data_IF_094876390976
#
_entry.id   IF_094876390976
#
_cell.length_a   1.000
_cell.length_b   1.000
_cell.length_c   1.000
_cell.angle_alpha   90.00
_cell.angle_beta   90.00
_cell.angle_gamma   90.00
#
_symmetry.space_group_name_H-M   'P 1'
#
loop_
_entity.id
_entity.type
_entity.pdbx_description
1 polymer ?
#
# COMPACT_ATOMS: atom_id res chain seq x y z
N UNK A 1 -11.08 -22.65 21.30
CA UNK A 1 -10.08 -23.32 20.10
C UNK A 1 -8.86 -22.15 20.06
N UNK A 2 -9.55 -20.58 19.74
CA UNK A 2 -8.44 -19.84 19.63
C UNK A 2 -7.44 -19.67 21.15
N UNK A 3 -7.88 -19.97 22.07
CA UNK A 3 -7.18 -19.80 23.65
C UNK A 3 -5.76 -21.11 23.39
N UNK A 4 -6.69 -22.31 22.65
CA UNK A 4 -5.81 -23.76 22.65
C UNK A 4 -3.84 -23.30 21.89
N UNK A 5 -4.69 -22.54 20.89
CA UNK A 5 -3.60 -22.42 19.45
C UNK A 5 -3.06 -21.36 20.05
N UNK A 6 -2.74 -20.28 20.98
CA UNK A 6 -2.05 -19.30 21.25
C UNK A 6 -1.08 -19.52 22.18
N UNK A 7 -1.74 -20.90 23.20
CA UNK A 7 -1.11 -21.77 24.49
C UNK A 7 0.13 -22.82 23.85
N UNK A 8 -0.42 -23.21 22.62
CA UNK A 8 0.48 -24.05 21.82
C UNK A 8 1.78 -23.07 21.64
N UNK A 9 1.46 -22.25 20.59
CA UNK A 9 2.26 -21.10 20.18
C UNK A 9 3.21 -20.33 20.94
N UNK A 10 2.78 -19.94 22.21
CA UNK A 10 3.79 -19.52 23.43
C UNK A 10 4.28 -20.43 23.77
N UNK A 11 4.13 -21.74 24.10
CA UNK A 11 4.88 -23.52 24.88
C UNK A 11 6.22 -23.40 23.25
N UNK A 12 5.91 -23.43 22.19
CA UNK A 12 6.62 -23.49 21.03
C UNK A 12 7.75 -22.24 21.27
N UNK A 13 7.04 -21.23 21.68
CA UNK A 13 8.16 -19.83 21.70
C UNK A 13 9.32 -20.62 22.88
N UNK A 14 8.71 -21.15 23.83
CA UNK A 14 9.63 -20.91 24.95
C UNK A 14 10.52 -22.10 24.72
N UNK A 15 10.01 -23.14 24.19
CA UNK A 15 11.10 -24.21 23.71
C UNK A 15 12.08 -23.70 22.96
N UNK A 16 11.91 -22.72 21.79
CA UNK A 16 13.05 -22.49 21.26
C UNK A 16 13.97 -21.20 21.83
N UNK A 17 13.45 -21.00 22.55
CA UNK A 17 14.42 -19.88 23.21
C UNK A 17 15.49 -20.56 24.47
N UNK A 18 15.55 -21.95 24.60
CA UNK A 18 15.78 -22.82 26.09
C UNK A 18 16.48 -23.42 25.02
N UNK A 19 17.35 -23.83 24.03
CA UNK A 19 18.54 -24.20 23.50
C UNK A 19 19.83 -23.44 23.76
N UNK A 20 21.05 -24.33 24.05
CA UNK A 20 21.69 -23.33 24.47
C UNK A 20 22.80 -22.51 23.75
N UNK A 21 23.05 -21.52 24.21
CA UNK A 21 24.17 -20.56 23.26
C UNK A 21 24.48 -21.21 22.67
N UNK A 22 24.09 -21.53 20.96
CA UNK A 22 25.40 -21.72 20.00
C UNK A 22 25.16 -20.49 19.51
N UNK A 23 26.62 -20.06 18.76
CA UNK A 23 26.67 -18.80 18.50
C UNK A 23 26.28 -18.59 16.91
N UNK A 24 24.92 -17.55 17.41
CA UNK A 24 24.30 -16.97 16.59
C UNK A 24 24.87 -16.14 15.69
N UNK A 25 24.82 -16.66 14.08
CA UNK A 25 25.12 -15.80 13.02
C UNK A 25 24.28 -14.97 12.43
N UNK A 26 24.58 -13.62 12.40
CA UNK A 26 23.67 -12.61 12.34
C UNK A 26 24.24 -11.67 11.04
N UNK A 27 23.53 -11.91 10.20
CA UNK A 27 22.86 -11.47 8.46
C UNK A 27 22.93 -10.12 8.61
N UNK A 28 23.51 -9.45 8.23
CA UNK A 28 22.68 -7.31 7.94
C UNK A 28 22.80 -7.42 6.76
N UNK A 29 21.59 -6.65 6.41
CA UNK A 29 21.23 -6.37 5.33
C UNK A 29 20.66 -4.94 5.30
N UNK A 30 20.80 -4.11 4.29
CA UNK A 30 19.76 -3.00 4.38
C UNK A 30 19.93 -1.80 3.20
N UNK A 31 19.75 -0.69 3.39
CA UNK A 31 20.00 -0.09 2.34
C UNK A 31 20.07 1.75 2.67
N UNK A 32 20.51 2.47 1.71
CA UNK A 32 20.27 3.67 2.36
C UNK A 32 19.75 4.90 1.02
N UNK A 33 18.67 5.98 0.84
CA UNK A 33 18.42 6.26 -0.32
C UNK A 33 17.85 8.07 -0.05
N UNK A 34 18.61 8.76 -0.59
CA UNK A 34 18.23 10.20 -0.62
C UNK A 34 18.03 10.58 -1.86
N UNK A 35 16.40 11.55 -2.00
CA UNK A 35 15.57 11.67 -2.76
C UNK A 35 16.01 13.07 -2.39
N UNK A 36 16.24 14.04 -3.79
CA UNK A 36 16.26 15.68 -4.07
C UNK A 36 14.73 15.96 -5.22
N UNK A 37 13.58 16.23 -5.08
CA UNK A 37 12.62 16.83 -5.50
C UNK A 37 11.63 18.49 -5.72
N UNK A 38 12.59 18.72 -6.94
CA UNK A 38 12.09 20.22 -7.55
C UNK A 38 10.47 19.60 -7.72
N UNK A 39 10.04 20.40 -7.45
CA UNK A 39 7.63 20.58 -8.09
C UNK A 39 7.75 22.17 -8.18
N UNK A 40 6.95 22.51 -9.44
CA UNK A 40 6.49 23.47 -9.80
C UNK A 40 5.09 23.73 -10.02
N UNK A 41 4.19 23.87 -9.32
CA UNK A 41 2.65 23.72 -9.57
C UNK A 41 2.23 22.63 -8.99
N UNK A 42 2.32 22.27 -7.34
CA UNK A 42 1.62 20.91 -6.91
C UNK A 42 0.46 20.77 -7.14
N UNK A 43 -0.32 22.06 -6.82
CA UNK A 43 -1.29 21.78 -6.82
C UNK A 43 -2.11 21.98 -7.56
N UNK A 44 -1.44 22.01 -8.96
CA UNK A 44 -2.20 22.38 -10.41
C UNK A 44 -2.93 23.58 -10.36
N UNK A 45 -2.81 24.90 -10.08
CA UNK A 45 -3.23 25.81 -9.37
C UNK A 45 -3.25 26.87 -10.94
N UNK A 46 -4.39 27.54 -11.55
CA UNK A 46 -4.01 28.74 -12.54
C UNK A 46 -3.86 29.66 -11.81
N UNK A 47 -3.98 30.41 -10.55
CA UNK A 47 -4.11 31.79 -10.20
C UNK A 47 -2.64 31.99 -9.73
N UNK A 48 -2.67 33.23 -8.80
CA UNK A 48 -1.12 33.73 -9.06
C UNK A 48 -1.01 32.98 -7.41
N UNK A 49 -1.35 32.14 -6.68
CA UNK A 49 -1.09 31.43 -5.79
C UNK A 49 -0.30 30.42 -5.82
N UNK A 50 0.17 29.92 -7.12
CA UNK A 50 1.27 29.17 -7.87
C UNK A 50 2.26 29.33 -6.62
N UNK A 51 3.16 27.89 -6.17
CA UNK A 51 4.43 28.08 -5.32
C UNK A 51 5.15 26.75 -6.30
N UNK A 52 6.09 26.97 -6.43
CA UNK A 52 7.34 25.97 -6.01
C UNK A 52 8.29 25.41 -5.04
N UNK A 53 8.15 24.47 -5.01
CA UNK A 53 9.06 24.04 -3.85
C UNK A 53 10.73 23.07 -4.16
N UNK A 54 11.39 23.16 -2.99
CA UNK A 54 12.34 22.27 -3.40
C UNK A 54 13.07 21.11 -2.01
N UNK A 55 13.14 19.83 -2.24
CA UNK A 55 13.65 19.34 -1.21
C UNK A 55 14.22 17.92 -0.68
N UNK A 56 14.97 17.80 -0.16
CA UNK A 56 15.65 16.33 -0.24
C UNK A 56 15.45 15.90 1.13
N UNK A 57 14.70 14.30 0.76
CA UNK A 57 14.32 13.36 1.83
C UNK A 57 15.28 12.68 1.60
N UNK A 58 15.09 11.22 3.21
CA UNK A 58 16.14 10.28 3.29
C UNK A 58 15.69 9.17 4.05
N UNK A 59 16.19 8.04 4.09
CA UNK A 59 15.61 7.18 4.32
C UNK A 59 17.14 5.91 5.02
N UNK A 60 17.48 5.33 5.96
CA UNK A 60 17.63 4.53 5.93
C UNK A 60 17.20 3.26 6.72
N UNK A 61 17.69 1.95 5.91
CA UNK A 61 16.94 0.94 6.42
C UNK A 61 17.93 -0.26 7.01
N UNK A 62 17.76 -0.99 8.08
CA UNK A 62 19.14 -2.26 8.49
C UNK A 62 17.65 -3.44 8.73
N UNK A 63 18.04 -4.26 7.73
CA UNK A 63 17.71 -5.46 8.14
C UNK A 63 18.46 -6.35 9.32
N UNK A 64 18.20 -7.28 9.83
CA UNK A 64 19.07 -8.39 10.84
C UNK A 64 18.11 -9.69 10.75
N UNK A 65 19.16 -10.54 10.13
CA UNK A 65 18.43 -11.58 10.64
C UNK A 65 19.35 -12.28 11.17
N UNK A 66 18.83 -13.07 12.14
CA UNK A 66 19.31 -13.98 13.18
C UNK A 66 19.58 -15.43 13.05
N UNK A 67 20.55 -16.10 12.23
CA UNK A 67 20.40 -17.91 12.35
C UNK A 67 20.26 -18.53 13.26
N UNK A 68 19.63 -18.71 14.10
CA UNK A 68 19.93 -19.90 15.62
C UNK A 68 20.01 -21.20 15.42
N UNK A 69 19.59 -21.86 14.22
CA UNK A 69 19.66 -23.07 13.69
C UNK A 69 19.49 -23.31 12.41
N UNK A 70 20.05 -24.46 11.92
CA UNK A 70 19.29 -24.99 10.88
C UNK A 70 17.85 -25.01 10.44
N UNK A 71 17.41 -24.15 9.21
CA UNK A 71 15.62 -23.94 9.13
C UNK A 71 15.10 -23.49 10.42
N UNK A 72 15.89 -22.98 11.49
CA UNK A 72 15.24 -21.28 12.24
C UNK A 72 15.80 -20.44 12.54
N UNK A 73 15.16 -18.92 11.72
CA UNK A 73 15.80 -17.50 11.53
C UNK A 73 14.67 -16.65 12.47
N UNK A 74 15.23 -15.91 13.48
CA UNK A 74 14.47 -14.53 13.49
C UNK A 74 15.09 -13.72 12.50
N UNK A 75 13.79 -12.92 12.23
CA UNK A 75 14.29 -11.72 11.05
C UNK A 75 13.63 -9.89 12.15
N UNK A 76 14.56 -9.15 12.29
CA UNK A 76 14.31 -8.27 12.71
C UNK A 76 14.60 -7.00 11.43
N UNK A 77 13.72 -5.68 11.12
CA UNK A 77 13.63 -4.74 10.71
C UNK A 77 13.17 -3.83 11.14
N UNK A 78 14.27 -2.31 10.99
CA UNK A 78 13.76 -1.10 11.32
C UNK A 78 14.12 -0.22 9.89
N UNK A 79 13.54 1.36 9.65
CA UNK A 79 13.76 2.07 9.20
C UNK A 79 14.63 3.20 10.22
N UNK A 80 15.28 3.85 9.93
CA UNK A 80 15.31 5.37 10.58
C UNK A 80 15.87 6.60 10.10
N UNK A 81 15.50 7.67 10.56
CA UNK A 81 16.38 9.00 9.93
C UNK A 81 15.32 9.28 8.04
N UNK A 82 14.09 8.52 8.56
CA UNK A 82 13.18 8.84 7.55
C UNK A 82 12.66 10.84 7.58
N UNK A 83 13.01 11.34 6.72
CA UNK A 83 12.94 13.03 6.87
C UNK A 83 13.39 13.52 5.57
N UNK A 84 13.10 14.47 5.66
CA UNK A 84 13.07 15.78 5.29
C UNK A 84 14.22 16.83 5.11
N UNK A 85 15.26 16.97 4.65
CA UNK A 85 16.60 17.78 5.70
C UNK A 85 16.06 19.33 5.75
N UNK A 86 16.75 19.70 6.71
CA UNK A 86 16.47 20.90 7.89
C UNK A 86 14.91 21.10 7.96
N UNK A 87 13.99 19.97 8.21
CA UNK A 87 12.90 20.13 9.01
C UNK A 87 13.41 19.92 10.28
N UNK A 88 12.57 20.85 11.34
CA UNK A 88 12.69 20.52 12.80
C UNK A 88 12.05 18.88 13.00
N UNK A 89 10.87 18.78 12.67
CA UNK A 89 9.68 17.43 12.71
C UNK A 89 9.97 16.30 11.65
N UNK A 90 10.23 14.89 12.74
CA UNK A 90 10.72 13.77 11.98
C UNK A 90 9.38 13.20 11.50
N UNK A 91 8.13 13.57 11.92
CA UNK A 91 7.03 12.79 11.36
C UNK A 91 6.43 12.90 10.13
N UNK A 92 7.01 14.54 9.17
CA UNK A 92 6.04 14.76 8.11
C UNK A 92 6.27 13.60 6.77
N UNK A 93 7.27 12.23 7.26
CA UNK A 93 7.39 11.46 6.25
C UNK A 93 6.73 10.10 6.19
N UNK A 94 6.00 10.01 7.42
CA UNK A 94 5.46 8.28 8.02
C UNK A 94 4.27 8.22 7.70
N UNK A 95 3.67 9.36 6.89
CA UNK A 95 2.21 9.57 6.33
C UNK A 95 2.11 7.79 5.44
N UNK A 96 2.86 7.90 4.65
CA UNK A 96 3.54 6.52 3.30
C UNK A 96 3.59 5.12 3.61
N UNK A 97 4.37 5.15 5.18
CA UNK A 97 5.19 3.49 5.29
C UNK A 97 4.23 3.13 6.50
N UNK A 98 3.76 4.21 6.77
CA UNK A 98 2.83 3.81 8.01
C UNK A 98 1.00 3.06 7.33
N UNK A 99 1.25 1.72 8.23
CA UNK A 99 0.38 0.93 7.51
C UNK A 99 -1.09 1.38 6.93
N UNK A 100 -1.38 2.21 5.91
CA UNK A 100 -2.66 2.13 5.27
C UNK A 100 -4.03 1.55 5.73
N UNK A 101 -3.84 0.76 6.69
CA UNK A 101 -4.54 0.09 6.79
C UNK A 101 -5.36 -0.01 8.23
N UNK A 102 -3.94 0.49 8.92
CA UNK A 102 -4.20 1.02 10.52
C UNK A 102 -4.73 2.38 10.57
N UNK A 103 -5.89 2.80 10.20
CA UNK A 103 -6.33 4.22 10.83
C UNK A 103 -5.84 4.31 12.07
N UNK A 104 -5.37 4.55 12.79
CA UNK A 104 -4.51 5.15 13.83
C UNK A 104 -4.04 6.30 13.42
N UNK A 105 -5.05 7.02 13.35
CA UNK A 105 -4.47 8.44 13.09
C UNK A 105 -3.03 8.99 13.99
N UNK A 106 -2.23 9.11 13.54
CA UNK A 106 -1.32 9.70 14.21
C UNK A 106 -1.51 11.36 14.81
N UNK A 107 -2.51 11.56 13.73
CA UNK A 107 -3.20 13.07 13.87
C UNK A 107 -3.58 13.69 15.18
N UNK A 108 -3.73 12.31 16.51
CA UNK A 108 -4.20 11.94 17.51
C UNK A 108 -3.46 12.60 18.33
N UNK A 109 -2.11 12.73 18.50
CA UNK A 109 -0.70 12.50 19.23
C UNK A 109 -0.23 14.53 18.97
N UNK A 110 -1.26 15.42 19.54
CA UNK A 110 -0.90 16.62 19.08
C UNK A 110 -1.22 17.63 18.70
N UNK A 111 -3.05 17.57 18.05
CA UNK A 111 -3.65 18.23 18.24
C UNK A 111 -4.30 19.26 18.84
N UNK A 112 -3.26 18.99 20.72
CA UNK A 112 -4.22 20.09 21.18
C UNK A 112 -3.58 21.35 20.45
N UNK A 113 -4.16 22.46 19.94
CA UNK A 113 -4.23 23.37 19.29
C UNK A 113 -4.27 24.65 20.60
N UNK A 114 -2.91 24.47 21.00
CA UNK A 114 -2.49 25.42 22.47
C UNK A 114 -1.81 26.49 21.54
N UNK A 115 -2.66 27.27 20.86
CA UNK A 115 -2.15 28.73 20.37
C UNK A 115 -0.91 29.60 21.28
N UNK A 116 -0.28 28.85 22.07
CA UNK A 116 0.35 29.12 23.03
C UNK A 116 1.81 28.43 23.48
N UNK A 117 2.63 27.98 22.35
CA UNK A 117 3.91 27.31 22.83
C UNK A 117 3.93 26.63 21.42
N UNK A 118 4.41 27.02 20.19
CA UNK A 118 5.43 26.25 19.49
C UNK A 118 7.05 26.55 19.92
N UNK A 119 6.92 25.19 21.08
CA UNK A 119 8.42 25.23 21.20
C UNK A 119 9.07 24.92 20.14
N UNK A 120 9.94 25.36 19.60
CA UNK A 120 11.01 25.20 18.58
C UNK A 120 11.82 23.96 19.05
N UNK A 121 11.66 22.24 18.91
CA UNK A 121 11.91 21.44 19.08
C UNK A 121 12.64 21.45 17.42
N UNK A 122 13.54 22.70 17.45
CA UNK A 122 14.42 22.49 16.30
C UNK A 122 15.24 21.63 16.20
N UNK A 123 14.66 20.18 16.09
CA UNK A 123 15.56 18.96 16.51
C UNK A 123 16.86 18.59 16.11
N UNK A 124 17.73 19.31 16.67
CA UNK A 124 19.18 18.51 16.71
C UNK A 124 19.28 17.37 16.58
N UNK A 125 18.45 16.83 17.18
CA UNK A 125 18.35 15.12 18.12
C UNK A 125 18.00 14.14 16.81
N UNK A 126 19.43 13.40 16.48
CA UNK A 126 19.06 12.30 15.25
C UNK A 126 17.55 11.04 16.23
N UNK A 127 17.10 11.20 17.28
CA UNK A 127 16.98 10.33 17.96
C UNK A 127 15.34 10.11 17.97
N UNK A 128 14.86 10.75 16.86
CA UNK A 128 12.91 10.58 17.10
C UNK A 128 12.51 9.51 16.32
N UNK A 129 13.66 8.89 14.92
CA UNK A 129 13.39 8.33 13.94
C UNK A 129 13.52 6.55 13.86
N UNK A 130 13.82 5.52 15.15
CA UNK A 130 13.98 4.61 14.68
C UNK A 130 12.27 3.78 14.84
N UNK A 131 11.85 3.30 13.83
CA UNK A 131 10.46 2.31 13.73
C UNK A 131 10.91 0.85 13.31
N UNK A 132 10.62 -0.18 14.17
CA UNK A 132 10.33 -1.26 13.66
C UNK A 132 9.53 -1.58 12.56
N UNK A 133 9.57 -2.04 11.53
CA UNK A 133 9.01 -2.73 10.41
C UNK A 133 8.61 -4.20 10.77
N UNK A 134 9.75 -4.77 10.52
CA UNK A 134 9.37 -6.21 10.82
C UNK A 134 10.30 -6.96 12.34
N UNK A 135 9.43 -7.53 12.82
CA UNK A 135 9.75 -8.66 13.31
C UNK A 135 9.32 -10.05 13.74
N UNK A 136 10.17 -10.80 12.91
CA UNK A 136 9.24 -12.57 12.68
C UNK A 136 10.25 -13.36 12.93
N UNK A 137 9.63 -14.52 13.58
CA UNK A 137 10.18 -15.84 12.88
C UNK A 137 10.21 -16.84 11.61
N UNK A 138 11.05 -17.52 11.27
CA UNK A 138 10.96 -18.03 10.25
C UNK A 138 11.32 -19.91 11.21
N UNK A 139 10.52 -20.31 10.87
CA UNK A 139 11.31 -22.30 10.64
C UNK A 139 10.49 -22.93 9.82
N UNK A 140 11.58 -23.81 9.32
CA UNK A 140 11.51 -25.33 8.30
C UNK A 140 10.77 -26.48 9.40
N UNK A 141 9.85 -27.05 8.34
CA UNK A 141 9.13 -28.25 8.66
C UNK A 141 9.48 -29.16 8.04
N UNK A 142 9.02 -30.01 7.96
CA UNK A 142 9.35 -31.31 6.55
C UNK A 142 7.96 -31.46 5.85
N UNK A 143 7.09 -30.38 5.85
CA UNK A 143 5.97 -30.50 5.35
C UNK A 143 6.14 -28.58 4.52
N UNK A 144 6.94 -28.13 4.78
CA UNK A 144 7.38 -26.54 4.45
C UNK A 144 7.34 -25.61 5.88
N UNK A 145 7.37 -24.27 5.38
CA UNK A 145 8.18 -23.48 6.00
C UNK A 145 6.90 -22.06 6.75
N UNK A 146 7.16 -22.02 7.79
CA UNK A 146 6.19 -21.15 8.80
C UNK A 146 6.82 -19.57 8.76
N UNK A 147 6.41 -18.71 8.64
CA UNK A 147 6.81 -17.61 8.79
C UNK A 147 5.58 -16.72 10.15
N UNK A 148 5.95 -16.42 11.18
CA UNK A 148 5.25 -16.01 12.39
C UNK A 148 5.71 -14.44 13.09
N UNK A 149 4.59 -13.71 12.97
CA UNK A 149 4.97 -12.25 13.35
C UNK A 149 4.92 -11.41 12.44
N UNK A 150 5.10 -9.81 12.58
CA UNK A 150 5.45 -8.64 11.74
C UNK A 150 5.99 -8.96 10.75
N UNK A 151 5.88 -9.22 9.20
CA UNK A 151 6.24 -9.95 8.31
C UNK A 151 5.68 -8.80 6.90
N UNK A 152 6.37 -9.06 6.07
CA UNK A 152 5.81 -8.26 4.53
C UNK A 152 4.75 -8.51 4.07
N UNK A 153 3.70 -8.03 3.99
CA UNK A 153 2.49 -8.16 3.23
C UNK A 153 1.41 -7.25 2.12
N UNK A 154 0.74 -7.43 1.75
CA UNK A 154 0.34 -6.79 0.42
C UNK A 154 0.92 -6.68 -0.47
N UNK A 155 1.91 -7.60 -1.39
CA UNK A 155 2.71 -8.06 -2.13
C UNK A 155 2.24 -9.30 -2.56
N UNK A 156 1.22 -9.25 -3.79
CA UNK A 156 1.21 -10.36 -4.75
C UNK A 156 1.35 -9.82 -6.08
N UNK A 157 1.55 -11.15 -7.47
CA UNK A 157 1.77 -11.40 -8.18
C UNK A 157 2.63 -9.78 -8.93
N UNK A 158 2.31 -8.94 -9.60
CA UNK A 158 2.82 -7.95 -10.22
C UNK A 158 2.78 -6.50 -8.70
N UNK A 159 3.56 -5.82 -9.13
CA UNK A 159 3.70 -4.60 -8.85
C UNK A 159 2.18 -3.53 -8.57
N UNK A 160 1.20 -3.92 -9.95
CA UNK A 160 0.30 -3.37 -9.87
C UNK A 160 -0.84 -3.41 -8.68
N UNK A 161 -0.97 -4.85 -8.18
CA UNK A 161 -1.34 -5.27 -7.28
C UNK A 161 -1.03 -5.21 -5.65
N UNK A 162 0.36 -4.70 -5.55
CA UNK A 162 1.88 -4.54 -4.56
C UNK A 162 0.94 -3.28 -3.92
N UNK A 163 0.93 -3.31 -2.20
CA UNK A 163 1.52 -2.18 -1.91
C UNK A 163 1.79 -2.64 -0.27
N UNK A 164 3.23 -2.89 -0.44
CA UNK A 164 3.87 -3.50 0.33
C UNK A 164 4.22 -2.28 1.66
N UNK A 165 3.42 -3.45 2.86
CA UNK A 165 3.36 -3.13 4.18
C UNK A 165 4.07 -3.77 5.30
N UNK A 166 3.45 -3.58 6.25
CA UNK A 166 4.28 -4.85 7.62
C UNK A 166 3.31 -5.27 8.03
N UNK A 167 2.32 -6.52 8.31
CA UNK A 167 1.33 -6.91 8.84
C UNK A 167 1.47 -7.73 9.98
N UNK A 168 0.94 -8.22 11.41
CA UNK A 168 0.94 -9.80 12.22
C UNK A 168 0.22 -10.66 11.29
N UNK A 169 1.53 -11.34 10.63
CA UNK A 169 0.43 -12.43 10.18
C UNK A 169 1.49 -13.79 10.44
N UNK A 170 0.55 -14.93 10.47
CA UNK A 170 0.94 -16.46 9.85
C UNK A 170 0.72 -17.03 8.85
N UNK A 171 1.84 -16.70 7.67
CA UNK A 171 2.35 -17.92 6.77
C UNK A 171 2.89 -19.19 6.72
N UNK A 172 2.36 -20.11 6.18
CA UNK A 172 2.73 -21.26 5.74
C UNK A 172 2.98 -21.22 4.16
N UNK A 173 4.22 -22.28 3.48
CA UNK A 173 4.01 -22.05 2.37
C UNK A 173 5.11 -23.72 1.91
N UNK A 174 4.56 -24.31 1.23
CA UNK A 174 5.04 -25.20 0.68
C UNK A 174 5.66 -25.84 -0.62
N UNK A 175 6.79 -26.47 -0.81
CA UNK A 175 6.78 -26.54 -2.40
C UNK A 175 6.44 -28.17 -2.83
N UNK A 176 6.14 -28.00 -4.09
CA UNK A 176 5.96 -29.20 -4.72
C UNK A 176 6.03 -29.32 -6.51
N UNK A 177 7.48 -29.92 -6.70
CA UNK A 177 7.87 -29.16 -7.86
C UNK A 177 7.72 -27.88 -8.57
N UNK A 178 7.29 -27.67 -9.81
CA UNK A 178 7.10 -26.40 -9.80
C UNK A 178 5.89 -25.54 -8.97
N UNK A 179 5.25 -26.01 -8.12
CA UNK A 179 4.28 -25.70 -7.76
C UNK A 179 4.72 -25.64 -6.43
N UNK A 180 4.32 -24.09 -6.04
CA UNK A 180 4.39 -23.32 -4.41
C UNK A 180 2.85 -22.77 -4.04
N UNK A 181 2.20 -23.81 -2.93
CA UNK A 181 1.24 -23.73 -2.22
C UNK A 181 1.37 -22.44 -1.40
N UNK A 182 0.37 -21.62 -0.96
CA UNK A 182 0.60 -20.50 0.33
C UNK A 182 -0.66 -20.79 1.24
N UNK A 183 -0.79 -20.57 2.26
CA UNK A 183 -1.76 -20.45 3.20
C UNK A 183 -1.44 -19.57 4.12
N UNK A 184 -1.99 -18.18 4.47
CA UNK A 184 -1.84 -17.36 5.56
C UNK A 184 -2.99 -16.70 6.23
N UNK A 185 -2.89 -16.54 7.60
CA UNK A 185 -3.95 -15.71 8.11
C UNK A 185 -3.28 -14.56 8.86
N UNK A 186 -3.58 -13.14 8.62
CA UNK A 186 -3.25 -12.09 8.83
C UNK A 186 -4.42 -11.41 9.81
N UNK A 187 -3.86 -10.60 11.25
CA UNK A 187 -4.69 -10.00 12.00
C UNK A 187 -4.59 -8.46 11.59
N UNK A 188 -5.13 -7.80 10.88
CA UNK A 188 -5.63 -6.47 10.35
C UNK A 188 -5.54 -5.88 11.81
N UNK A 189 -6.02 -5.30 12.63
CA UNK A 189 -6.93 -5.06 13.96
C UNK A 189 -7.49 -6.19 14.75
N UNK A 190 -7.09 -5.96 16.06
CA UNK A 190 -7.39 -6.37 17.60
C UNK A 190 -8.49 -5.33 18.08
N UNK A 191 -9.78 -5.33 18.53
CA UNK A 191 -10.33 -4.21 19.45
C UNK A 191 -10.06 -5.33 20.85
N UNK A 192 -9.38 -4.61 21.94
CA UNK A 192 -9.43 -5.15 23.19
C UNK A 192 -10.33 -3.99 23.85
N UNK A 193 -11.40 -5.17 23.94
CA UNK A 193 -12.80 -4.61 24.47
C UNK A 193 -12.87 -4.73 25.94
N UNK A 194 -11.54 -5.10 26.60
CA UNK A 194 -11.14 -5.09 27.79
C UNK A 194 -10.47 -4.04 28.91
N UNK A 195 -10.06 -2.99 27.64
CA UNK A 195 -9.62 -1.73 27.86
C UNK A 195 -10.64 -0.73 28.44
N UNK A 196 -11.79 -0.72 28.04
CA UNK A 196 -12.77 -0.21 28.08
C UNK A 196 -12.47 0.31 29.23
N UNK A 197 -11.41 1.22 29.84
CA UNK A 197 -11.89 1.88 31.38
C UNK A 197 -13.24 2.28 31.82
N UNK A 198 -13.05 2.10 32.68
CA UNK A 198 -14.14 2.20 34.15
C UNK A 198 -14.70 4.42 33.60
N UNK A 199 -13.41 5.02 32.79
CA UNK A 199 -13.70 6.74 32.77
C UNK A 199 -14.72 6.64 31.48
N UNK A 200 -15.29 5.32 31.08
CA UNK A 200 -15.68 6.36 29.82
C UNK A 200 -17.26 6.63 30.06
N UNK A 201 -17.02 8.00 30.16
CA UNK A 201 -18.02 8.96 29.86
C UNK A 201 -18.81 8.56 29.10
N UNK A 202 -20.32 8.40 29.20
CA UNK A 202 -21.43 7.85 28.72
C UNK A 202 -21.97 8.09 26.85
N UNK A 203 -20.74 8.75 26.53
CA UNK A 203 -20.45 9.09 24.66
C UNK A 203 -19.51 7.65 24.25
N UNK A 204 -19.02 6.54 24.88
CA UNK A 204 -18.08 5.59 24.63
C UNK A 204 -18.68 4.75 24.84
N UNK A 205 -19.94 4.06 25.53
CA UNK A 205 -20.53 3.00 25.71
C UNK A 205 -21.14 2.86 24.23
N UNK A 206 -20.36 3.14 23.33
CA UNK A 206 -21.01 2.02 21.95
C UNK A 206 -20.74 0.86 22.22
N UNK A 207 -19.44 0.81 22.74
CA UNK A 207 -18.83 -0.36 22.70
C UNK A 207 -19.35 -1.60 23.20
N UNK A 208 -20.06 -0.76 24.25
CA UNK A 208 -20.52 -2.32 25.26
C UNK A 208 -21.56 -3.01 24.69
N UNK A 209 -21.02 -4.82 24.85
CA UNK A 209 -21.55 -6.18 23.89
C UNK A 209 -21.85 -5.95 22.62
N UNK A 210 -20.54 -5.75 21.83
CA UNK A 210 -19.88 -6.00 20.70
C UNK A 210 -18.84 -7.02 20.61
N UNK A 211 -19.20 -8.56 20.58
CA UNK A 211 -17.96 -8.67 20.84
C UNK A 211 -17.62 -9.43 19.22
N UNK A 212 -17.49 -8.71 18.47
CA UNK A 212 -16.76 -8.56 17.04
C UNK A 212 -16.90 -7.72 16.69
N UNK A 213 -15.73 -7.08 16.53
CA UNK A 213 -15.05 -5.64 16.24
C UNK A 213 -13.46 -6.11 15.61
N UNK A 214 -12.97 -7.12 15.41
CA UNK A 214 -11.95 -7.39 14.97
C UNK A 214 -11.56 -7.00 13.26
N UNK A 215 -10.52 -7.31 12.67
CA UNK A 215 -10.32 -7.27 10.98
C UNK A 215 -9.38 -8.25 10.59
N UNK A 216 -9.86 -9.59 10.31
CA UNK A 216 -9.08 -10.98 9.79
C UNK A 216 -9.26 -10.74 8.55
N UNK A 217 -7.80 -11.58 7.89
CA UNK A 217 -8.02 -11.94 6.85
C UNK A 217 -7.36 -13.21 7.05
N UNK A 218 -8.00 -14.04 5.86
CA UNK A 218 -7.27 -15.54 5.43
C UNK A 218 -7.30 -15.64 4.24
N UNK A 219 -6.70 -16.46 4.07
CA UNK A 219 -6.07 -16.52 2.23
C UNK A 219 -5.31 -17.97 1.67
N UNK A 220 -5.30 -18.17 0.75
CA UNK A 220 -4.81 -19.56 0.33
C UNK A 220 -4.32 -18.83 -1.75
N UNK A 221 -3.32 -19.56 -1.96
CA UNK A 221 -2.65 -19.12 -2.65
C UNK A 221 -1.23 -20.28 -3.79
N UNK A 222 -1.78 -20.35 -4.66
CA UNK A 222 -0.87 -21.11 -5.91
C UNK A 222 -0.10 -20.12 -6.98
N UNK A 223 1.47 -20.55 -6.71
CA UNK A 223 2.09 -19.94 -7.48
C UNK A 223 2.49 -21.12 -8.77
N UNK A 224 2.83 -21.44 -9.91
CA UNK A 224 3.35 -22.35 -10.66
C UNK A 224 4.11 -21.55 -11.24
N UNK A 225 5.66 -22.21 -11.32
CA UNK A 225 6.58 -21.82 -11.90
C UNK A 225 6.76 -22.39 -13.25
N UNK A 226 6.95 -21.83 -14.48
CA UNK A 226 7.06 -22.79 -16.02
C UNK A 226 8.27 -22.20 -16.83
N UNK A 227 9.08 -22.62 -17.47
CA UNK A 227 9.70 -22.25 -18.73
C UNK A 227 9.23 -20.81 -18.97
N UNK A 228 10.61 -19.80 -18.58
CA UNK A 228 10.22 -18.63 -19.12
C UNK A 228 9.50 -17.69 -18.32
N UNK A 229 8.31 -17.99 -17.17
CA UNK A 229 7.80 -17.31 -16.22
C UNK A 229 7.60 -17.93 -15.46
N UNK A 230 6.22 -17.58 -14.54
CA UNK A 230 5.03 -18.22 -13.21
C UNK A 230 3.63 -17.34 -13.66
N UNK A 231 3.32 -18.19 -13.36
CA UNK A 231 1.49 -17.70 -13.18
C UNK A 231 0.79 -18.31 -11.62
N UNK A 232 0.49 -17.31 -10.67
CA UNK A 232 -0.58 -17.72 -9.91
C UNK A 232 -2.10 -17.54 -9.78
N UNK A 233 -2.36 -17.45 -8.44
CA UNK A 233 -3.88 -16.92 -8.19
C UNK A 233 -3.59 -16.96 -6.32
N UNK A 234 -4.18 -15.85 -5.69
CA UNK A 234 -4.15 -15.57 -4.03
C UNK A 234 -6.32 -15.71 -4.35
N UNK A 235 -6.58 -16.34 -3.57
CA UNK A 235 -8.16 -16.18 -2.58
C UNK A 235 -8.05 -15.95 -1.52
N UNK A 236 -8.68 -14.89 -1.19
CA UNK A 236 -8.23 -13.92 0.15
C UNK A 236 -9.99 -13.71 0.99
N UNK A 237 -9.98 -14.37 1.97
CA UNK A 237 -11.90 -14.08 2.97
C UNK A 237 -10.92 -13.04 3.78
N UNK A 238 -11.64 -11.88 4.05
CA UNK A 238 -11.72 -10.26 4.81
C UNK A 238 -13.16 -10.77 5.55
N UNK A 239 -12.81 -10.58 6.74
CA UNK A 239 -13.66 -9.99 7.73
C UNK A 239 -13.69 -8.77 8.45
N UNK A 240 -13.72 -7.63 8.23
CA UNK A 240 -13.49 -6.72 8.47
C UNK A 240 -14.63 -6.01 9.58
N UNK A 241 -14.64 -5.84 11.00
CA UNK A 241 -15.56 -5.58 11.44
C UNK A 241 -15.09 -3.94 12.60
N UNK A 242 -13.96 -3.43 12.07
CA UNK A 242 -13.17 -1.99 12.90
C UNK A 242 -13.91 -0.65 12.58
N UNK A 243 -14.80 -0.81 11.98
CA UNK A 243 -15.64 0.30 11.47
C UNK A 243 -17.40 0.07 12.68
N UNK A 244 -17.05 -0.92 13.02
CA UNK A 244 -18.13 -1.08 14.37
C UNK A 244 -18.23 -0.06 15.72
N UNK A 245 -16.54 0.34 15.61
CA UNK A 245 -16.14 1.10 16.70
C UNK A 245 -15.94 2.37 16.24
N UNK A 246 -16.78 2.78 15.34
CA UNK A 246 -16.58 4.35 14.66
C UNK A 246 -16.96 5.46 15.48
N UNK A 247 -16.61 6.44 15.09
CA UNK A 247 -16.88 7.51 16.51
C UNK A 247 -18.02 7.96 16.09
N UNK A 248 -18.58 9.00 16.93
CA UNK A 248 -20.41 9.56 17.40
C UNK A 248 -20.09 9.92 16.09
N UNK A 249 -21.57 9.42 15.69
CA UNK A 249 -22.14 9.97 13.97
C UNK A 249 -21.99 9.13 12.96
N UNK A 250 -20.99 8.48 12.74
CA UNK A 250 -21.03 7.46 11.43
C UNK A 250 -21.55 5.95 11.68
N UNK A 251 -22.43 5.48 10.90
CA UNK A 251 -22.98 4.41 10.68
C UNK A 251 -22.18 2.84 11.44
N UNK A 252 -22.28 2.44 12.30
CA UNK A 252 -21.72 1.26 12.32
C UNK A 252 -21.76 0.10 11.77
N UNK A 253 -20.67 -0.41 10.74
CA UNK A 253 -20.88 -1.54 10.12
C UNK A 253 -19.59 -2.73 9.80
N UNK A 254 -19.64 -3.77 9.20
CA UNK A 254 -18.67 -4.78 9.02
C UNK A 254 -18.71 -5.02 7.61
N UNK A 255 -17.29 -5.29 7.05
CA UNK A 255 -17.36 -5.89 5.56
C UNK A 255 -17.13 -7.44 5.89
N UNK A 256 -17.90 -7.90 5.04
CA UNK A 256 -17.65 -9.36 4.63
C UNK A 256 -17.14 -9.70 3.26
N UNK A 257 -15.97 -10.09 2.66
CA UNK A 257 -15.45 -9.87 1.62
C UNK A 257 -14.93 -11.32 1.48
N UNK A 258 -15.10 -11.86 -0.28
CA UNK A 258 -13.52 -12.23 -1.06
C UNK A 258 -13.02 -11.62 -1.98
N UNK A 259 -11.70 -11.93 -2.32
CA UNK A 259 -10.90 -11.54 -3.14
C UNK A 259 -9.90 -12.51 -4.06
N UNK A 260 -9.91 -12.08 -5.35
CA UNK A 260 -9.46 -13.35 -6.21
C UNK A 260 -8.44 -12.46 -7.11
N UNK A 261 -6.96 -12.71 -7.02
CA UNK A 261 -5.90 -11.82 -7.99
C UNK A 261 -5.50 -13.40 -8.23
N UNK A 262 -5.62 -13.60 -9.85
CA UNK A 262 -4.89 -14.11 -10.75
C UNK A 262 -3.47 -13.19 -11.21
N UNK A 263 -2.70 -13.84 -11.41
CA UNK A 263 -1.38 -13.35 -12.34
C UNK A 263 -0.68 -14.06 -13.07
N UNK A 264 -0.15 -13.55 -14.32
CA UNK A 264 1.08 -14.01 -14.89
C UNK A 264 2.27 -12.47 -14.98
N UNK A 265 3.53 -13.52 -15.44
CA UNK A 265 4.54 -13.04 -15.58
C UNK A 265 5.58 -14.49 -16.79
N UNK A 266 6.19 -13.33 -17.75
CA UNK A 266 6.55 -14.15 -18.88
C UNK A 266 7.16 -13.66 -19.77
N UNK A 267 8.51 -14.33 -19.90
CA UNK A 267 9.37 -14.27 -21.26
C UNK A 267 9.60 -14.84 -22.55
N UNK A 268 9.19 -14.75 -24.00
CA UNK A 268 8.28 -15.76 -25.03
C UNK A 268 9.74 -14.64 -25.68
N UNK A 269 10.64 -15.41 -26.38
CA UNK A 269 11.67 -14.35 -26.98
C UNK A 269 12.43 -13.38 -26.36
N UNK A 270 12.59 -12.30 -27.64
CA UNK A 270 12.57 -10.31 -26.72
C UNK A 270 11.27 -10.14 -26.28
N UNK A 271 10.46 -10.54 -26.14
CA UNK A 271 9.19 -9.92 -25.44
C UNK A 271 9.12 -10.60 -24.09
N UNK A 272 8.96 -9.61 -23.10
CA UNK A 272 8.37 -9.50 -21.71
C UNK A 272 7.01 -9.42 -21.52
N UNK A 273 6.11 -10.20 -20.41
CA UNK A 273 4.92 -9.99 -20.48
C UNK A 273 4.45 -9.99 -19.37
N UNK A 274 3.38 -9.28 -18.55
CA UNK A 274 3.10 -9.39 -16.77
C UNK A 274 1.41 -8.72 -16.99
N UNK A 275 0.69 -9.44 -16.44
CA UNK A 275 -0.59 -9.22 -16.01
C UNK A 275 -1.56 -9.51 -14.55
N UNK A 276 -1.93 -8.95 -14.29
CA UNK A 276 -3.06 -9.21 -12.94
C UNK A 276 -4.12 -8.50 -13.52
N UNK A 277 -5.03 -9.53 -12.60
CA UNK A 277 -6.57 -9.00 -12.01
C UNK A 277 -6.87 -9.21 -10.88
N UNK A 278 -7.33 -8.31 -10.34
CA UNK A 278 -8.44 -8.24 -8.91
C UNK A 278 -9.87 -8.57 -9.06
N UNK A 279 -10.63 -9.36 -8.51
CA UNK A 279 -11.91 -9.28 -8.61
C UNK A 279 -12.59 -9.66 -6.99
N UNK A 280 -13.38 -8.33 -6.45
CA UNK A 280 -13.50 -8.18 -5.01
C UNK A 280 -15.11 -8.26 -5.35
N UNK A 281 -15.74 -9.72 -3.94
CA UNK A 281 -16.84 -9.58 -4.04
C UNK A 281 -17.45 -9.42 -2.53
N UNK A 282 -18.51 -9.08 -2.22
CA UNK A 282 -18.44 -9.20 -0.51
C UNK A 282 -19.86 -8.46 -0.33
N UNK A 283 -20.31 -7.86 1.08
CA UNK A 283 -21.05 -7.33 1.78
C UNK A 283 -20.30 -6.08 3.09
N UNK A 284 -21.51 -5.16 3.00
CA UNK A 284 -20.89 -4.47 3.64
C UNK A 284 -22.59 -4.26 4.63
N UNK A 285 -22.38 -4.68 5.79
CA UNK A 285 -23.60 -5.19 7.01
C UNK A 285 -23.68 -4.10 7.91
N UNK A 286 -24.39 -3.32 7.80
CA UNK A 286 -24.74 -2.50 8.67
C UNK A 286 -25.26 -2.76 10.47
N UNK A 287 -25.20 -2.53 11.46
CA UNK A 287 -25.94 -2.33 12.76
C UNK A 287 -26.70 -2.48 12.86
N UNK A 288 -28.22 -3.62 13.19
CA UNK A 288 -29.55 -3.80 13.39
C UNK A 288 -29.75 -1.98 14.36
N UNK A 289 -30.54 -1.38 13.63
CA UNK A 289 -30.89 0.07 14.29
C UNK A 289 -30.12 0.81 13.64
N UNK A 290 -29.27 0.87 12.85
CA UNK A 290 -28.72 1.78 12.40
C UNK A 290 -29.28 2.93 11.06
N UNK A 291 -29.52 3.94 11.57
CA UNK A 291 -30.60 4.94 11.12
C UNK A 291 -29.44 5.76 9.65
N UNK A 292 -30.10 6.10 8.56
CA UNK A 292 -29.20 7.02 7.71
C UNK A 292 -29.28 6.71 6.66
N UNK A 293 -28.79 5.48 6.59
CA UNK A 293 -28.27 4.32 5.82
C UNK A 293 -28.88 3.52 4.62
N UNK A 294 -29.03 3.52 3.50
CA UNK A 294 -29.92 3.17 2.42
C UNK A 294 -30.04 1.42 3.08
N UNK A 295 -29.57 0.76 3.59
CA UNK A 295 -29.26 -0.50 4.05
C UNK A 295 -28.10 -1.32 3.79
N UNK A 296 -28.15 -2.38 4.05
CA UNK A 296 -26.68 -3.43 3.54
C UNK A 296 -26.14 -3.11 2.41
N UNK A 297 -24.94 -2.64 1.62
CA UNK A 297 -24.20 -2.51 0.59
C UNK A 297 -23.70 -3.71 0.09
N UNK A 298 -24.38 -4.41 -1.10
CA UNK A 298 -23.42 -5.50 -1.91
C UNK A 298 -22.08 -4.94 -2.53
N UNK A 299 -20.65 -5.16 -2.55
CA UNK A 299 -19.50 -5.00 -2.92
C UNK A 299 -19.27 -5.86 -3.80
N UNK A 300 -19.11 -4.96 -5.40
CA UNK A 300 -18.37 -5.71 -6.70
C UNK A 300 -17.58 -4.84 -7.18
N UNK A 301 -15.94 -5.51 -6.92
CA UNK A 301 -15.30 -4.50 -7.87
C UNK A 301 -13.96 -5.72 -8.51
N UNK A 302 -13.43 -4.41 -9.79
CA UNK A 302 -12.20 -4.94 -10.58
C UNK A 302 -11.43 -4.16 -10.53
N UNK A 303 -10.14 -4.71 -10.75
CA UNK A 303 -9.02 -3.91 -11.56
C UNK A 303 -8.16 -4.99 -12.68
N UNK A 304 -7.74 -4.30 -13.35
CA UNK A 304 -6.78 -5.28 -14.10
C UNK A 304 -5.52 -4.17 -14.81
N UNK A 305 -4.71 -5.08 -15.23
CA UNK A 305 -3.15 -4.29 -15.50
C UNK A 305 -2.88 -5.34 -16.58
N UNK A 306 -2.08 -5.29 -17.34
CA UNK A 306 -1.24 -5.85 -18.67
C UNK A 306 -0.16 -4.68 -19.39
N UNK A 307 1.41 -5.41 -19.38
CA UNK A 307 2.59 -4.74 -19.24
C UNK A 307 3.07 -5.44 -20.65
N UNK A 308 3.48 -5.33 -21.47
CA UNK A 308 4.30 -5.50 -22.43
C UNK A 308 5.95 -5.21 -22.71
N UNK A 309 7.20 -5.40 -22.86
CA UNK A 309 8.05 -5.19 -23.34
C UNK A 309 9.07 -5.55 -24.61
N UNK A 310 9.19 -5.06 -25.37
CA UNK A 310 10.14 -5.73 -26.03
C UNK A 310 11.32 -5.59 -25.98
N UNK A 311 12.66 -6.50 -26.07
CA UNK A 311 14.19 -5.72 -25.59
C UNK A 311 14.29 -5.78 -27.20
N UNK A 312 15.65 -4.87 -27.83
CA UNK A 312 15.97 -5.02 -28.85
C UNK A 312 17.85 -4.54 -28.66
N UNK A 313 18.57 -5.85 -28.56
CA UNK A 313 20.22 -5.32 -28.20
C UNK A 313 19.92 -4.23 -26.77
N UNK A 314 20.51 -2.96 -27.22
CA UNK A 314 20.75 -2.34 -26.19
C UNK A 314 19.47 -1.31 -26.20
N UNK A 315 18.57 -1.12 -26.66
CA UNK A 315 17.06 -0.74 -26.76
C UNK A 315 16.05 -1.34 -26.51
N UNK A 316 15.07 -0.82 -25.90
CA UNK A 316 14.16 -1.40 -25.93
C UNK A 316 12.89 -0.68 -25.81
N UNK A 317 11.37 -1.48 -26.12
CA UNK A 317 10.02 -0.50 -25.77
C UNK A 317 8.86 -1.64 -25.53
N UNK A 318 8.05 -0.20 -24.64
CA UNK A 318 7.09 -0.92 -24.31
C UNK A 318 5.86 -0.56 -23.79
N UNK A 319 4.75 -0.88 -23.81
CA UNK A 319 3.80 -0.19 -22.90
C UNK A 319 2.66 -1.08 -22.03
N UNK A 320 1.91 -0.24 -21.03
CA UNK A 320 0.90 -1.04 -19.78
C UNK A 320 -0.17 -0.13 -19.88
N UNK A 321 -0.89 -1.07 -19.15
CA UNK A 321 -2.21 -0.22 -19.30
C UNK A 321 -2.90 -0.83 -18.34
N UNK A 322 -3.22 0.05 -17.03
CA UNK A 322 -4.07 -0.25 -15.91
C UNK A 322 -5.16 0.22 -15.83
N UNK A 323 -6.01 -0.17 -15.25
CA UNK A 323 -7.59 -0.20 -14.87
C UNK A 323 -7.87 -0.49 -13.49
N UNK A 324 -8.93 0.66 -12.98
CA UNK A 324 -9.29 0.66 -11.99
C UNK A 324 -10.53 0.41 -11.69
N UNK A 325 -11.79 -0.05 -11.59
CA UNK A 325 -13.52 0.36 -11.99
C UNK A 325 -13.64 1.44 -10.79
N UNK A 326 -14.60 2.26 -11.22
CA UNK A 326 -15.35 3.38 -10.69
C UNK A 326 -16.72 2.80 -10.24
N UNK A 327 -17.12 3.57 -9.42
CA UNK A 327 -18.33 3.57 -8.28
C UNK A 327 -20.09 4.02 -9.10
N UNK A 328 -19.52 5.13 -10.05
CA UNK A 328 -20.31 5.45 -10.81
C UNK A 328 -21.69 5.25 -11.02
N UNK A 329 -21.77 4.27 -11.45
CA UNK A 329 -22.62 3.27 -12.08
C UNK A 329 -23.58 2.44 -10.88
N UNK A 330 -22.63 1.94 -9.88
CA UNK A 330 -23.23 2.35 -8.61
C UNK A 330 -24.42 2.24 -8.41
N UNK A 331 -25.17 1.47 -7.42
CA UNK A 331 -26.44 2.36 -6.90
C UNK A 331 -25.77 2.44 -5.57
N UNK A 332 -27.25 2.94 -4.50
CA UNK A 332 -27.12 3.41 -2.82
C UNK A 332 -26.26 2.44 -2.09
N UNK A 333 -27.29 0.65 -2.86
CA UNK A 333 -26.70 -0.64 -2.15
C UNK A 333 -25.98 -0.84 -2.71
N UNK A 334 -25.11 -1.13 -3.67
CA UNK A 334 -24.18 -1.49 -4.82
C UNK A 334 -23.13 -0.97 -5.06
N UNK A 335 -21.39 -1.34 -4.41
CA UNK A 335 -20.64 -0.17 -4.37
C UNK A 335 -19.84 -1.31 -5.15
N UNK A 336 -19.08 -0.61 -6.01
CA UNK A 336 -18.35 -1.04 -7.32
C UNK A 336 -16.51 -0.59 -7.01
N UNK A 337 -16.32 0.42 -6.81
CA UNK A 337 -15.47 0.63 -5.81
C UNK A 337 -15.19 0.59 -4.04
N UNK A 338 -13.88 -0.14 -3.85
CA UNK A 338 -14.09 -0.08 -2.67
C UNK A 338 -12.90 0.62 -2.32
N UNK A 339 -12.68 1.83 -1.47
CA UNK A 339 -11.92 2.80 -1.40
C UNK A 339 -10.64 2.12 0.12
N UNK A 340 -9.49 1.60 -0.66
CA UNK A 340 -8.30 1.32 -0.11
C UNK A 340 -8.52 -0.80 -0.15
N UNK A 341 -9.12 -1.03 -0.82
CA UNK A 341 -9.22 -2.32 -1.03
C UNK A 341 -9.43 -2.75 -3.00
N UNK A 342 -9.43 -2.23 -3.37
CA UNK A 342 -9.88 -1.72 -4.74
C UNK A 342 -8.91 -0.68 -5.68
N UNK A 343 -7.98 -0.67 -5.33
CA UNK A 343 -7.43 0.76 -5.56
C UNK A 343 -6.19 -0.50 -6.62
N UNK A 344 -5.56 0.52 -7.21
CA UNK A 344 -3.79 0.48 -8.05
C UNK A 344 -3.29 0.18 -6.80
N UNK A 345 -1.96 -0.86 -6.57
CA UNK A 345 -1.14 -0.71 -5.74
C UNK A 345 -0.46 0.34 -5.42
N UNK A 346 0.64 0.73 -4.72
CA UNK A 346 1.37 1.97 -4.00
C UNK A 346 2.90 1.53 -4.72
N UNK A 347 3.45 0.13 -4.71
CA UNK A 347 4.35 -0.19 -5.43
C UNK A 347 4.22 -0.06 -7.23
N UNK A 348 3.10 0.26 -7.94
CA UNK A 348 3.03 0.53 -9.24
C UNK A 348 3.32 1.94 -9.55
N UNK A 349 3.92 1.98 -9.98
CA UNK A 349 4.57 3.71 -10.39
C UNK A 349 5.15 3.72 -11.51
N UNK A 350 4.22 3.72 -12.54
CA UNK A 350 4.65 4.07 -14.39
C UNK A 350 4.79 5.34 -14.74
N UNK A 351 4.58 6.59 -13.92
CA UNK A 351 4.86 7.56 -14.26
C UNK A 351 5.93 7.59 -12.90
N UNK A 352 6.33 9.63 -12.76
CA UNK A 352 7.24 10.26 -12.07
C UNK A 352 5.77 10.78 -11.13
N UNK A 353 5.14 11.63 -12.06
CA UNK A 353 3.85 12.49 -11.31
C UNK A 353 2.66 11.88 -11.27
N UNK A 354 2.15 11.74 -12.45
CA UNK A 354 0.36 11.35 -12.02
C UNK A 354 0.17 10.48 -11.42
N UNK A 355 0.76 8.87 -11.14
CA UNK A 355 0.75 7.96 -10.52
C UNK A 355 2.07 7.57 -10.07
N UNK A 356 2.62 7.83 -8.82
CA UNK A 356 3.60 7.80 -8.24
C UNK A 356 3.29 8.42 -6.18
N UNK A 357 2.86 7.39 -5.62
CA UNK A 357 2.22 7.63 -4.39
C UNK A 357 4.07 8.11 -3.50
N UNK A 358 5.02 7.67 -3.85
CA UNK A 358 6.40 8.23 -3.24
C UNK A 358 6.42 9.68 -3.18
N UNK A 359 6.42 9.65 -4.82
CA UNK A 359 5.90 11.92 -4.89
C UNK A 359 5.10 12.79 -4.17
N UNK A 360 3.94 11.79 -3.84
CA UNK A 360 3.35 12.59 -2.48
C UNK A 360 3.88 12.02 -1.08
N UNK A 361 4.88 11.46 -1.12
CA UNK A 361 5.18 10.89 0.71
C UNK A 361 6.64 11.98 0.71
N UNK A 362 7.12 12.11 0.15
CA UNK A 362 8.56 12.92 -0.29
C UNK A 362 8.41 14.65 -0.34
N UNK A 363 6.84 15.05 -0.44
CA UNK A 363 6.57 16.21 -0.76
C UNK A 363 5.37 16.51 0.29
N UNK A 364 5.37 16.58 1.69
CA UNK A 364 4.21 16.39 2.57
C UNK A 364 3.48 18.10 2.39
N UNK A 365 2.08 18.03 3.12
CA UNK A 365 1.41 18.90 3.06
C UNK A 365 1.06 19.49 1.61
N UNK A 366 1.75 19.07 0.19
CA UNK A 366 1.16 19.13 -1.05
C UNK A 366 -0.49 18.20 -1.03
N UNK A 367 -1.41 19.10 -1.59
CA UNK A 367 -2.50 18.22 -2.75
C UNK A 367 -1.60 17.85 -3.59
N UNK A 368 -1.06 16.72 -3.64
CA UNK A 368 -0.28 15.96 -4.82
C UNK A 368 -1.19 15.85 -5.83
N UNK A 369 -0.86 15.58 -7.06
CA UNK A 369 -1.55 15.17 -8.10
C UNK A 369 -1.51 13.53 -8.15
N UNK A 370 -0.33 13.13 -7.56
CA UNK A 370 -0.28 11.57 -7.56
C UNK A 370 -1.70 11.22 -6.64
N UNK A 371 -1.78 11.63 -5.57
CA UNK A 371 -2.68 10.91 -4.87
C UNK A 371 -4.33 11.51 -5.52
N UNK A 372 -4.69 12.71 -6.03
CA UNK A 372 -5.64 12.86 -6.43
C UNK A 372 -7.02 11.73 -7.10
N UNK A 373 -6.46 10.95 -7.58
CA UNK A 373 -7.26 9.70 -8.22
C UNK A 373 -7.15 8.25 -8.01
N UNK A 374 -5.61 8.38 -7.38
CA UNK A 374 -5.60 7.08 -6.68
C UNK A 374 -6.27 5.94 -5.76
N UNK A 375 -7.27 7.08 -5.02
CA UNK A 375 -8.08 6.67 -4.04
C UNK A 375 -9.09 7.11 -4.63
N UNK A 376 -9.53 7.29 -5.48
CA UNK A 376 -10.93 8.38 -5.84
C UNK A 376 -12.02 7.27 -6.19
N UNK A 377 -12.61 7.31 -5.72
CA UNK A 377 -13.91 6.18 -5.89
C UNK A 377 -14.47 6.17 -7.48
N UNK A 378 -14.21 6.96 -8.14
CA UNK A 378 -14.42 7.30 -9.71
C UNK A 378 -13.28 6.33 -10.74
N UNK A 379 -12.28 5.39 -9.89
CA UNK A 379 -11.79 4.97 -10.60
C UNK A 379 -11.04 5.35 -11.70
N UNK A 380 -10.14 4.76 -12.67
CA UNK A 380 -9.10 5.46 -13.59
C UNK A 380 -8.52 4.35 -14.50
N UNK A 381 -8.37 4.81 -15.91
CA UNK A 381 -7.51 4.27 -16.58
C UNK A 381 -6.20 4.71 -16.33
N UNK A 382 -5.23 4.26 -16.76
CA UNK A 382 -3.83 4.69 -17.23
C UNK A 382 -3.28 4.05 -18.33
N UNK A 383 -2.72 4.16 -19.30
CA UNK A 383 -2.23 4.05 -20.84
C UNK A 383 -0.79 4.51 -20.25
N UNK A 384 0.24 3.72 -20.36
CA UNK A 384 1.79 4.63 -20.31
C UNK A 384 2.59 3.78 -21.63
N UNK A 385 2.70 4.30 -22.30
CA UNK A 385 3.97 3.80 -23.42
C UNK A 385 5.66 4.50 -22.92
N UNK A 386 6.32 3.48 -23.11
CA UNK A 386 7.86 3.97 -23.15
C UNK A 386 8.91 3.30 -23.80
N UNK A 387 10.00 3.89 -23.64
CA UNK A 387 11.05 3.51 -24.65
C UNK A 387 12.17 4.21 -24.11
N UNK A 388 13.26 2.54 -23.93
CA UNK A 388 14.46 2.90 -23.41
C UNK A 388 15.44 2.57 -24.06
N UNK A 389 16.77 3.07 -23.81
CA UNK A 389 18.19 3.08 -24.09
C UNK A 389 19.18 2.44 -23.00
N UNK A 390 20.35 1.89 -23.66
CA UNK A 390 20.97 1.27 -22.49
C UNK A 390 22.59 1.37 -23.78
N UNK A 391 23.05 2.51 -23.45
CA UNK A 391 23.91 3.01 -23.88
C UNK A 391 25.47 2.26 -23.49
N UNK A 392 25.61 2.21 -22.22
CA UNK A 392 26.59 1.03 -21.42
C UNK A 392 25.46 0.32 -20.72
N UNK A 393 26.34 -1.19 -20.12
CA UNK A 393 25.95 -1.63 -19.40
C UNK A 393 25.68 -1.05 -17.97
N UNK A 394 26.10 0.53 -17.46
CA UNK A 394 25.96 1.08 -16.43
C UNK A 394 24.26 2.13 -16.57
N UNK A 395 23.87 2.51 -17.66
CA UNK A 395 23.37 4.14 -18.16
C UNK A 395 22.31 3.49 -18.83
N UNK A 396 20.76 3.83 -18.27
CA UNK A 396 19.43 3.55 -19.00
C UNK A 396 19.33 4.69 -18.95
N UNK A 397 18.83 5.23 -19.98
CA UNK A 397 17.65 5.88 -20.60
C UNK A 397 16.30 5.89 -20.75
N UNK A 398 15.35 6.22 -20.24
CA UNK A 398 14.09 5.71 -20.67
C UNK A 398 12.97 7.05 -20.67
N UNK A 399 12.35 7.14 -22.00
CA UNK A 399 11.22 8.64 -21.98
C UNK A 399 9.64 7.63 -22.01
N UNK A 400 8.90 8.31 -21.43
CA UNK A 400 7.80 7.66 -21.50
C UNK A 400 6.75 9.02 -21.92
N UNK A 401 5.16 8.19 -22.27
CA UNK A 401 3.68 9.09 -22.43
C UNK A 401 3.00 8.10 -21.40
N UNK A 402 2.43 8.82 -21.07
CA UNK A 402 1.24 8.33 -20.53
C UNK A 402 0.00 9.28 -20.10
N UNK A 403 -0.84 8.63 -20.13
CA UNK A 403 -2.76 9.70 -20.56
C UNK A 403 -3.40 8.81 -19.32
N UNK A 404 -4.13 9.48 -18.74
CA UNK A 404 -4.86 8.95 -17.52
C UNK A 404 -6.07 9.47 -17.79
N UNK A 405 -7.18 9.05 -17.24
CA UNK A 405 -8.58 9.28 -17.31
C UNK A 405 -9.51 8.62 -16.23
N UNK A 406 -10.28 9.01 -15.49
CA UNK A 406 -10.89 8.41 -14.48
C UNK A 406 -12.13 7.37 -15.54
N UNK A 407 -12.54 6.21 -14.85
CA UNK A 407 -13.16 5.54 -15.31
C UNK A 407 -14.80 5.83 -15.18
N UNK A 408 -15.23 6.36 -14.23
CA UNK A 408 -16.28 7.11 -13.85
C UNK A 408 -16.42 9.05 -14.26
N UNK A 409 -17.51 9.32 -14.34
CA UNK A 409 -17.78 10.86 -13.94
C UNK A 409 -18.71 10.93 -12.62
N UNK A 410 -19.00 9.67 -11.87
CA UNK A 410 -19.65 10.09 -11.05
C UNK A 410 -18.78 9.67 -9.80
N UNK A 411 -19.35 9.92 -8.51
CA UNK A 411 -18.54 9.17 -7.30
C UNK A 411 -20.25 9.42 -6.39
N UNK A 412 -20.10 8.33 -5.66
CA UNK A 412 -21.12 8.57 -4.61
C UNK A 412 -20.76 9.22 -3.10
N UNK A 413 -21.12 9.77 -2.25
CA UNK A 413 -20.75 10.41 -1.10
C UNK A 413 -20.78 8.62 0.01
N UNK A 414 -19.86 9.13 1.17
CA UNK A 414 -19.63 7.78 1.88
C UNK A 414 -20.96 7.63 2.12
N UNK A 415 -22.10 8.22 3.02
CA UNK A 415 -23.64 7.57 3.12
C UNK A 415 -24.09 6.95 2.14
N UNK A 416 -23.92 6.78 1.00
CA UNK A 416 -24.27 6.55 -0.21
C UNK A 416 -25.80 7.28 -0.32
N UNK A 417 -26.19 8.53 -0.38
CA UNK A 417 -27.61 9.32 -0.50
C UNK A 417 -27.42 10.30 -1.51
N UNK A 418 -26.73 10.45 -2.40
CA UNK A 418 -26.23 11.43 -3.57
C UNK A 418 -24.56 11.29 -4.03
N UNK A 419 -25.05 11.31 -5.43
CA UNK A 419 -23.95 11.47 -6.66
C UNK A 419 -23.03 12.64 -6.63
N UNK A 420 -22.25 13.22 -6.12
CA UNK A 420 -20.97 14.19 -7.02
C UNK A 420 -20.54 13.92 -8.69
N UNK A 421 -20.76 14.86 -9.82
CA UNK A 421 -20.32 14.31 -10.84
C UNK A 421 -19.23 15.60 -11.04
N UNK A 422 -17.87 14.61 -11.96
CA UNK A 422 -17.75 16.21 -12.53
C UNK A 422 -17.30 16.37 -14.22
N UNK A 423 -16.92 17.65 -14.77
CA UNK A 423 -17.33 17.70 -15.68
C UNK A 423 -16.36 17.38 -17.05
N UNK A 424 -15.61 16.57 -16.16
CA UNK A 424 -14.97 15.36 -17.45
C UNK A 424 -13.98 14.29 -16.55
N UNK A 425 -13.88 12.94 -17.35
CA UNK A 425 -12.67 12.27 -17.35
C UNK A 425 -11.59 12.21 -17.37
N UNK A 426 -10.91 13.26 -18.19
CA UNK A 426 -9.47 13.85 -18.77
C UNK A 426 -8.59 14.20 -17.59
N UNK A 427 -7.87 13.47 -17.06
CA UNK A 427 -7.14 13.80 -15.43
C UNK A 427 -6.20 14.42 -16.22
N UNK A 428 -5.28 13.38 -17.66
CA UNK A 428 -4.53 14.57 -18.66
C UNK A 428 -2.78 13.38 -19.04
N UNK A 429 -2.35 14.32 -19.31
CA UNK A 429 -1.16 13.34 -20.15
C UNK A 429 -0.08 14.01 -19.31
N UNK A 430 1.07 12.63 -19.07
CA UNK A 430 2.42 12.95 -18.59
C UNK A 430 3.29 12.50 -19.48
N UNK A 431 4.41 13.47 -19.64
CA UNK A 431 5.90 12.99 -20.25
C UNK A 431 6.68 12.99 -19.44
N UNK A 432 7.75 12.12 -19.41
CA UNK A 432 8.72 11.94 -18.31
C UNK A 432 10.07 11.41 -19.39
N UNK A 433 11.21 12.06 -18.87
CA UNK A 433 12.37 11.25 -18.71
C UNK A 433 12.96 10.59 -17.81
N UNK A 434 14.09 9.69 -17.76
CA UNK A 434 14.61 9.59 -16.43
C UNK A 434 16.26 8.62 -17.30
N UNK A 435 16.84 9.08 -16.72
CA UNK A 435 18.39 8.44 -16.71
C UNK A 435 18.98 8.36 -15.51
N UNK A 436 19.50 6.70 -15.12
CA UNK A 436 19.74 5.67 -14.23
C UNK A 436 20.85 5.35 -14.55
N UNK A 437 22.47 5.45 -13.76
CA UNK A 437 23.60 5.68 -13.59
C UNK A 437 24.19 4.69 -12.71
N UNK A 438 24.76 3.61 -12.96
CA UNK A 438 25.36 2.48 -11.44
C UNK A 438 26.55 2.79 -11.46
N UNK A 439 26.50 3.45 -10.20
CA UNK A 439 27.79 4.44 -9.86
C UNK A 439 29.29 3.09 -9.31
N UNK A 440 28.12 2.19 -8.56
CA UNK A 440 28.70 0.70 -8.28
C UNK A 440 27.46 0.00 -8.48
N UNK A 441 27.62 -1.31 -8.05
CA UNK A 441 26.72 -2.56 -8.38
C UNK A 441 25.89 -2.46 -7.17
N UNK A 442 25.64 -1.60 -6.03
CA UNK A 442 24.81 -1.46 -4.82
C UNK A 442 24.44 0.15 -4.36
N UNK A 443 25.27 0.83 -5.70
CA UNK A 443 24.95 2.28 -5.49
C UNK A 443 24.24 2.60 -7.33
N UNK A 444 23.32 3.29 -6.85
CA UNK A 444 22.70 4.11 -8.28
C UNK A 444 22.49 5.25 -8.19
N UNK A 445 22.16 6.01 -8.83
CA UNK A 445 22.01 7.67 -8.65
C UNK A 445 20.74 7.19 -10.40
N UNK A 446 19.87 8.54 -9.90
CA UNK A 446 18.59 8.36 -10.99
C UNK A 446 18.26 9.89 -10.97
N UNK A 447 18.36 10.34 -12.23
CA UNK A 447 17.43 12.12 -12.38
C UNK A 447 16.65 11.68 -12.99
N UNK A 448 15.65 12.48 -12.75
CA UNK A 448 14.53 12.28 -14.07
C UNK A 448 13.40 13.96 -13.99
N UNK A 449 12.28 13.95 -15.38
CA UNK A 449 11.87 14.90 -15.23
C UNK A 449 10.85 14.88 -16.23
N UNK A 450 9.89 15.54 -15.12
CA UNK A 450 8.23 14.81 -15.56
C UNK A 450 7.64 16.37 -15.74
N UNK A 451 6.44 16.21 -17.27
CA UNK A 451 5.49 17.54 -17.17
C UNK A 451 4.51 16.78 -17.40
N UNK A 452 2.88 17.09 -16.44
CA UNK A 452 1.72 17.32 -16.73
C UNK A 452 0.93 18.31 -17.38
N UNK A 453 0.55 17.43 -18.90
CA UNK A 453 -0.65 18.19 -19.42
C UNK A 453 -2.03 17.86 -18.88
N UNK A 454 -2.66 18.98 -17.95
CA UNK A 454 -3.75 18.70 -17.05
C UNK A 454 -4.82 18.57 -18.41
N UNK A 455 -5.89 17.67 -17.66
CA UNK A 455 -6.97 17.41 -18.47
C UNK A 455 -7.99 18.54 -17.75
N UNK A 456 -9.64 18.38 -18.35
CA UNK A 456 -10.41 18.99 -17.84
C UNK A 456 -11.29 18.59 -16.57
N UNK A 457 -10.73 17.16 -15.77
CA UNK A 457 -10.84 17.02 -14.90
C UNK A 457 -10.63 17.80 -13.36
N UNK A 458 -9.71 18.71 -13.64
CA UNK A 458 -9.24 19.40 -12.58
C UNK A 458 -9.77 20.55 -12.61
N UNK A 459 -10.78 20.87 -13.75
CA UNK A 459 -11.63 22.30 -13.61
C UNK A 459 -12.55 22.40 -12.65
N UNK A 460 -12.71 21.42 -11.68
CA UNK A 460 -13.71 20.90 -10.73
C UNK A 460 -15.02 20.62 -10.76
N UNK A 461 -15.93 20.49 -9.98
CA UNK A 461 -17.44 19.56 -10.28
C UNK A 461 -17.96 21.29 -10.76
N UNK A 462 -19.08 21.36 -11.81
CA UNK A 462 -19.67 22.69 -11.68
C UNK A 462 -20.35 23.71 -10.95
N UNK A 463 -19.20 24.55 -10.35
CA UNK A 463 -19.79 25.33 -9.48
C UNK A 463 -20.11 26.03 -11.06
N UNK A 464 -21.60 26.15 -10.82
CA UNK A 464 -22.02 27.18 -11.45
C UNK A 464 -22.15 28.83 -11.50
#
# INVERSE_FOLDING_TARGET
MKKLLVVLLSLGLIVAFGATASAVDVKFSGGYYVVGVYDNNPELRNDSTRYSRAAFFQRIRVQMEFVVAEGLSMTGRFDALEKQWGQSDSRSMVASDVDKTNSRPYSTMGTTSSTTGLTNYAGKNLQENLEFERAFITFKTAVGVFDVGYQIAGKWGTDFGDSECTKPRIKFATQVGPLTGLILYEKNFEADTSSVGSNATATTSLYRGKTDLDNDMYAVGAIYNFKGGQAGAILQYVKNSSARVSPLGAPPYKIVGMGLAPYFKTTIGPVYLEGEMTYITGKMKFDPGTTGVAGDIDLESWNAYLKARMNMGPAYFGGQIGWVMGDGDGTATKMKNINGFSDAGYDWKPTLILHNVDYGTWIPNGKDSSNYYHNDSKGFFLYNVFAGFNPTPKLNIEAAVSVASYDSKKAWNAARTSQTEIVSKKIGTEVDITATYKIFDNLTYMVGAGYIFTGDAWKGTNAA
#
